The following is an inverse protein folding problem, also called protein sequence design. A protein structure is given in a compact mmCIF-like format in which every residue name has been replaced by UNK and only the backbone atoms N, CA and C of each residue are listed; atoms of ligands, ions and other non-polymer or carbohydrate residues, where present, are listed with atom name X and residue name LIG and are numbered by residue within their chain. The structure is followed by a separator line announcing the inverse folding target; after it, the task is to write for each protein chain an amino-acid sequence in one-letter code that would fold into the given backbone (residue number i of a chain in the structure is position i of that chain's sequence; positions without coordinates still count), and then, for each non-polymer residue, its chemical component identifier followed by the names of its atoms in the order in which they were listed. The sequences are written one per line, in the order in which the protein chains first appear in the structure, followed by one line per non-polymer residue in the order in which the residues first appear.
data_IF_727033767945
#
_entry.id   IF_727033767945
#
_cell.length_a   1.000
_cell.length_b   1.000
_cell.length_c   1.000
_cell.angle_alpha   90.00
_cell.angle_beta   90.00
_cell.angle_gamma   90.00
#
_symmetry.space_group_name_H-M   'P 1'
#
loop_
_entity.id
_entity.type
_entity.pdbx_description
1 polymer ?
#
# COMPACT_ATOMS: atom_id res chain seq x y z
N UNK A 1 17.74 -13.90 0.58
CA UNK A 1 18.27 -13.63 1.44
C UNK A 1 18.72 -12.94 2.80
N UNK A 2 18.97 -13.25 4.02
CA UNK A 2 19.08 -12.33 5.08
C UNK A 2 19.82 -11.23 4.72
N UNK A 3 20.68 -11.37 3.79
CA UNK A 3 21.21 -9.93 3.77
C UNK A 3 20.67 -9.00 2.99
N UNK A 4 19.93 -9.17 1.85
CA UNK A 4 18.77 -8.18 1.21
C UNK A 4 18.15 -7.30 2.79
N UNK A 5 17.68 -8.19 3.27
CA UNK A 5 16.97 -7.71 4.58
C UNK A 5 17.75 -6.62 5.39
N UNK A 6 19.02 -6.93 5.44
CA UNK A 6 20.08 -6.07 6.23
C UNK A 6 20.17 -4.65 5.42
N UNK A 7 20.59 -4.85 3.77
CA UNK A 7 20.70 -3.90 3.66
C UNK A 7 19.49 -2.85 3.44
N UNK A 8 18.01 -3.45 3.41
CA UNK A 8 17.31 -2.46 3.31
C UNK A 8 17.20 -1.52 4.19
N UNK A 9 17.94 -2.58 6.01
CA UNK A 9 17.63 -1.68 7.13
C UNK A 9 18.33 -0.71 7.58
N UNK A 10 19.54 -0.86 6.72
CA UNK A 10 20.67 -0.20 6.82
C UNK A 10 20.27 1.39 6.21
N UNK A 11 19.82 0.87 4.58
CA UNK A 11 19.47 2.20 4.17
C UNK A 11 18.63 2.74 4.87
N UNK A 12 17.22 2.14 5.27
CA UNK A 12 16.76 2.86 6.06
C UNK A 12 16.80 3.95 7.33
N UNK A 13 18.40 3.11 7.82
CA UNK A 13 18.72 4.08 9.38
C UNK A 13 19.48 5.41 9.10
N UNK A 14 20.59 4.67 7.30
CA UNK A 14 21.00 6.13 7.04
C UNK A 14 20.01 7.27 6.67
N UNK A 15 19.11 6.81 5.79
CA UNK A 15 18.12 7.91 5.79
C UNK A 15 17.57 8.92 6.60
N UNK A 16 17.25 8.28 8.41
CA UNK A 16 16.68 8.46 9.29
C UNK A 16 18.36 9.38 9.76
N UNK A 17 19.49 8.91 10.11
CA UNK A 17 20.38 9.99 10.15
C UNK A 17 20.50 11.02 9.54
N UNK A 18 20.38 10.94 8.49
CA UNK A 18 20.77 11.84 7.09
C UNK A 18 19.89 13.29 6.96
N UNK A 19 17.99 12.43 7.50
CA UNK A 19 17.60 13.60 7.26
C UNK A 19 16.46 12.81 8.35
N UNK A 20 16.51 13.55 9.41
CA UNK A 20 15.86 12.86 10.57
C UNK A 20 14.73 13.49 10.89
N UNK A 21 14.32 15.13 10.08
CA UNK A 21 12.84 15.27 10.14
C UNK A 21 12.00 14.68 8.45
N UNK A 22 12.74 13.80 7.89
CA UNK A 22 11.74 13.11 6.70
C UNK A 22 11.35 11.80 7.28
N UNK A 23 10.49 11.29 6.79
CA UNK A 23 9.69 9.67 6.76
C UNK A 23 10.31 9.19 5.95
N UNK A 24 11.13 8.01 6.22
CA UNK A 24 11.84 7.51 4.78
C UNK A 24 10.70 6.28 4.90
N UNK A 25 10.93 5.84 3.67
CA UNK A 25 9.77 4.78 2.88
C UNK A 25 10.31 4.18 2.18
N UNK A 26 10.09 2.72 2.90
CA UNK A 26 10.49 1.62 1.69
C UNK A 26 9.13 0.70 1.91
N UNK A 27 8.71 0.62 0.16
CA UNK A 27 7.27 0.09 0.16
C UNK A 27 7.74 -1.81 0.41
N UNK A 28 7.25 -2.56 1.09
CA UNK A 28 7.07 -3.25 1.14
C UNK A 28 6.61 -4.69 -0.19
N UNK A 29 6.88 -5.65 -0.52
CA UNK A 29 5.96 -6.90 -1.14
C UNK A 29 5.03 -7.43 -0.95
N UNK A 30 3.64 -7.34 -1.60
CA UNK A 30 2.73 -7.96 -0.85
C UNK A 30 3.19 -9.62 -0.28
N UNK A 31 2.25 -10.16 0.34
CA UNK A 31 2.49 -11.29 0.72
C UNK A 31 1.98 -12.49 -0.42
N UNK A 32 2.88 -13.45 -0.74
CA UNK A 32 2.31 -14.02 -1.81
C UNK A 32 2.85 -15.38 -1.94
N UNK A 33 2.11 -16.72 -1.66
CA UNK A 33 2.77 -17.59 -0.94
C UNK A 33 3.73 -18.28 -0.56
N UNK A 34 5.38 -18.43 -0.61
CA UNK A 34 6.28 -18.68 -0.19
C UNK A 34 7.33 -17.28 -0.07
N UNK A 35 6.84 -16.68 -0.20
CA UNK A 35 7.85 -15.16 -0.11
C UNK A 35 8.45 -14.44 1.10
N UNK A 36 8.28 -15.27 1.87
CA UNK A 36 9.24 -14.95 3.26
C UNK A 36 10.10 -16.32 3.77
N UNK A 37 9.95 -17.32 2.84
CA UNK A 37 10.54 -18.42 2.87
C UNK A 37 11.85 -18.11 2.17
N UNK A 38 11.85 -17.76 0.90
CA UNK A 38 12.45 -16.97 -0.25
C UNK A 38 13.70 -15.79 0.67
N UNK A 39 13.07 -15.26 1.70
CA UNK A 39 14.00 -13.98 2.00
C UNK A 39 14.42 -14.68 3.76
N UNK A 40 14.39 -16.14 3.79
CA UNK A 40 14.83 -16.83 4.71
C UNK A 40 13.97 -16.96 6.50
N UNK A 41 12.83 -16.33 6.23
CA UNK A 41 11.66 -16.35 7.22
C UNK A 41 11.05 -17.64 7.31
N UNK A 42 10.80 -17.88 8.42
CA UNK A 42 9.01 -18.87 8.78
C UNK A 42 7.95 -19.17 7.80
N UNK A 43 7.22 -16.97 8.46
CA UNK A 43 6.42 -16.72 7.87
C UNK A 43 6.41 -15.00 7.69
N UNK A 44 5.51 -14.68 6.92
CA UNK A 44 5.69 -13.42 6.29
C UNK A 44 4.91 -12.48 7.62
N UNK A 45 4.66 -12.80 8.58
CA UNK A 45 4.53 -11.73 10.17
C UNK A 45 5.92 -11.63 10.63
N UNK A 46 6.61 -12.68 10.63
CA UNK A 46 7.77 -13.03 11.32
C UNK A 46 8.75 -11.65 10.34
N UNK A 47 8.79 -11.42 9.21
CA UNK A 47 9.51 -10.97 8.10
C UNK A 47 9.04 -9.50 8.45
N UNK A 48 8.10 -9.29 8.84
CA UNK A 48 7.14 -8.04 8.74
C UNK A 48 7.71 -7.24 10.15
N UNK A 49 7.63 -8.53 11.53
CA UNK A 49 8.29 -7.91 12.71
C UNK A 49 9.85 -7.88 12.53
N UNK A 50 10.49 -8.49 11.96
CA UNK A 50 12.20 -8.37 11.92
C UNK A 50 12.66 -6.74 11.20
N UNK A 51 12.01 -6.36 9.95
CA UNK A 51 11.88 -5.77 9.29
C UNK A 51 11.64 -4.10 10.28
N UNK A 52 10.46 -4.52 10.91
CA UNK A 52 10.07 -3.07 11.61
C UNK A 52 11.36 -3.08 12.83
N UNK A 53 11.72 -3.91 13.56
CA UNK A 53 12.46 -3.98 14.57
C UNK A 53 13.96 -3.67 14.24
N UNK A 54 14.27 -3.79 13.47
CA UNK A 54 16.26 -4.05 12.74
C UNK A 54 16.25 -2.54 11.76
N UNK A 55 14.90 -1.80 11.18
CA UNK A 55 15.16 -1.12 10.26
C UNK A 55 14.88 0.07 11.52
N UNK A 56 14.00 -0.05 12.73
CA UNK A 56 13.40 1.01 13.48
C UNK A 56 12.53 1.91 12.97
N UNK A 57 11.82 0.87 12.37
CA UNK A 57 10.38 1.57 11.45
C UNK A 57 9.32 2.08 12.01
N UNK A 58 8.77 3.40 11.34
CA UNK A 58 8.35 4.15 12.24
C UNK A 58 6.65 4.06 11.25
N UNK A 59 6.95 3.28 9.74
CA UNK A 59 5.20 3.44 9.20
C UNK A 59 5.58 2.11 8.97
N UNK A 60 4.63 0.89 8.08
CA UNK A 60 4.32 -0.10 7.14
C UNK A 60 4.18 0.17 6.19
N UNK A 61 4.57 0.05 4.67
CA UNK A 61 4.01 0.13 3.88
C UNK A 61 3.79 -0.74 2.49
N UNK A 62 2.80 -0.99 1.62
CA UNK A 62 2.94 -2.13 0.61
C UNK A 62 1.95 -1.42 -0.78
N UNK A 63 2.21 -2.64 -1.56
CA UNK A 63 0.77 -2.45 -2.78
C UNK A 63 0.48 -3.96 -3.10
N UNK A 64 -0.57 -4.52 -3.13
CA UNK A 64 -1.23 -4.96 -3.81
C UNK A 64 -2.50 -5.01 -4.27
N UNK A 65 -2.55 -5.28 -5.81
CA UNK A 65 -3.22 -5.25 -6.96
C UNK A 65 -3.91 -6.64 -7.30
N UNK A 66 -5.17 -6.49 -6.43
CA UNK A 66 -5.38 -7.93 -7.21
C UNK A 66 -6.77 -8.37 -8.05
N UNK A 67 -7.72 -7.25 -7.95
CA UNK A 67 -8.94 -7.27 -8.52
C UNK A 67 -8.69 -6.85 -10.17
N UNK A 68 -7.44 -6.30 -10.02
CA UNK A 68 -7.30 -5.19 -11.40
C UNK A 68 -6.41 -6.17 -12.43
N UNK A 69 -6.52 -7.35 -12.78
CA UNK A 69 -5.90 -8.33 -13.91
C UNK A 69 -7.38 -8.63 -14.67
N UNK A 70 -6.56 -8.69 -15.99
CA UNK A 70 -7.70 -9.23 -16.96
C UNK A 70 -8.04 -10.48 -16.74
N UNK A 71 -8.78 -11.13 -17.22
CA UNK A 71 -9.06 -12.36 -17.18
C UNK A 71 -10.07 -12.71 -14.92
N UNK A 72 -9.97 -13.90 -15.11
CA UNK A 72 -10.82 -14.53 -13.86
C UNK A 72 -9.49 -14.81 -12.73
N UNK A 73 -8.40 -13.82 -12.88
CA UNK A 73 -7.18 -14.12 -11.84
C UNK A 73 -7.73 -13.14 -10.70
N UNK A 74 -8.20 -13.46 -9.73
CA UNK A 74 -8.05 -12.46 -8.24
C UNK A 74 -7.35 -13.15 -7.49
N UNK A 75 -6.68 -12.24 -7.10
CA UNK A 75 -5.62 -12.91 -6.13
C UNK A 75 -6.71 -13.23 -4.41
N UNK A 76 -6.27 -14.17 -3.88
CA UNK A 76 -7.16 -14.26 -2.85
C UNK A 76 -6.18 -14.33 -1.52
N UNK A 77 -5.01 -13.37 -1.75
CA UNK A 77 -4.80 -13.10 -0.99
C UNK A 77 -4.74 -11.38 -0.27
N UNK A 78 -5.64 -10.99 -0.97
CA UNK A 78 -5.73 -9.29 -1.05
C UNK A 78 -5.69 -8.92 0.50
N UNK A 79 -6.85 -9.66 1.04
CA UNK A 79 -7.81 -9.47 2.54
C UNK A 79 -6.49 -9.72 3.38
N UNK A 80 -5.92 -11.30 3.66
CA UNK A 80 -4.74 -12.02 4.02
C UNK A 80 -3.61 -10.20 4.49
N UNK A 81 -3.17 -9.91 3.52
CA UNK A 81 -2.26 -8.89 3.42
C UNK A 81 -2.76 -8.01 4.42
N UNK A 82 -3.72 -7.34 3.73
CA UNK A 82 -4.51 -6.10 4.72
C UNK A 82 -4.59 -6.78 6.15
N UNK A 83 -4.59 -7.85 6.29
CA UNK A 83 -4.69 -8.19 7.88
C UNK A 83 -3.31 -8.73 8.46
N UNK A 84 -2.16 -8.96 7.88
CA UNK A 84 -0.87 -9.04 8.12
C UNK A 84 -0.21 -7.90 8.41
N UNK A 85 -1.01 -6.97 7.37
CA UNK A 85 0.29 -5.17 7.49
C UNK A 85 -0.73 -4.80 8.66
N UNK A 86 -2.14 -4.73 9.38
CA UNK A 86 -2.88 -4.44 10.40
C UNK A 86 -2.07 -5.08 11.53
N UNK A 87 -1.81 -6.42 11.87
CA UNK A 87 -1.67 -6.80 12.65
C UNK A 87 -0.17 -6.36 13.14
N UNK A 88 0.80 -6.62 12.12
CA UNK A 88 2.22 -6.15 12.00
C UNK A 88 1.73 -4.28 12.87
N UNK A 89 1.44 -3.98 12.21
CA UNK A 89 1.12 -2.48 12.14
C UNK A 89 0.39 -2.52 14.21
N UNK A 90 -0.34 -2.47 14.69
CA UNK A 90 -0.85 -3.07 16.13
C UNK A 90 0.22 -3.48 17.10
N UNK A 91 0.85 -4.38 16.41
CA UNK A 91 1.65 -5.10 17.52
C UNK A 91 2.82 -4.12 17.63
N UNK A 92 3.50 -3.43 16.98
CA UNK A 92 4.65 -2.65 16.80
C UNK A 92 4.00 -0.87 17.05
N UNK A 93 2.84 -0.48 17.46
CA UNK A 93 1.99 0.77 17.14
C UNK A 93 2.41 1.78 15.97
N UNK A 94 2.65 1.33 15.16
CA UNK A 94 2.91 2.02 14.35
C UNK A 94 1.43 1.99 13.44
N UNK A 95 1.35 3.34 12.31
CA UNK A 95 0.69 3.05 10.97
C UNK A 95 1.18 2.04 10.11
N UNK A 96 0.21 1.84 9.09
CA UNK A 96 0.55 0.80 7.99
C UNK A 96 -0.38 1.81 6.73
N UNK A 97 0.42 2.16 6.07
CA UNK A 97 -0.44 2.80 4.55
C UNK A 97 -0.07 1.65 3.13
N UNK A 98 -1.43 1.75 2.20
CA UNK A 98 -1.55 1.50 1.29
C UNK A 98 -1.33 1.93 -0.31
N UNK A 99 -0.84 1.52 -0.76
CA UNK A 99 -0.69 1.68 -2.25
C UNK A 99 -1.40 0.98 -3.10
N UNK A 100 -2.34 1.49 -3.96
CA UNK A 100 -3.49 1.32 -4.73
C UNK A 100 -3.32 1.55 -5.74
N UNK A 101 -3.95 0.72 -7.01
CA UNK A 101 -3.63 0.69 -8.34
C UNK A 101 -4.70 1.89 -8.64
N UNK A 102 -3.76 2.89 -9.19
CA UNK A 102 -4.55 3.93 -10.28
C UNK A 102 -4.65 4.19 -11.60
N UNK A 103 -3.10 3.58 -12.14
CA UNK A 103 -2.95 3.18 -13.24
C UNK A 103 -2.77 2.31 -14.10
N UNK A 104 -3.32 1.44 -15.14
CA UNK A 104 -3.48 0.74 -15.29
C UNK A 104 -1.60 0.31 -16.42
N UNK A 105 -1.12 -1.14 -16.52
CA UNK A 105 -0.20 -1.29 -16.16
C UNK A 105 0.17 -2.80 -16.21
N UNK A 106 1.14 -3.35 -17.28
CA UNK A 106 1.07 -4.64 -17.37
C UNK A 106 0.10 -5.69 -17.75
N UNK A 107 -0.47 -6.08 -17.16
CA UNK A 107 -1.68 -7.21 -16.77
C UNK A 107 -2.58 -6.46 -15.88
N UNK A 108 -2.55 -5.35 -15.43
CA UNK A 108 -3.54 -4.53 -14.30
C UNK A 108 -4.52 -3.91 -15.52
N UNK A 109 -5.89 -3.52 -15.36
CA UNK A 109 -7.00 -3.43 -16.18
C UNK A 109 -6.97 -1.27 -15.74
N UNK A 110 -7.56 -0.91 -16.22
CA UNK A 110 -8.10 0.15 -15.69
C UNK A 110 -9.29 0.04 -14.89
N UNK A 111 -8.69 0.68 -13.21
CA UNK A 111 -9.60 0.79 -12.14
C UNK A 111 -10.57 1.50 -12.98
N UNK A 112 -12.04 1.22 -12.25
CA UNK A 112 -13.00 2.15 -12.49
C UNK A 112 -13.28 2.65 -11.17
N UNK A 113 -14.64 3.73 -10.85
CA UNK A 113 -14.66 4.46 -9.87
C UNK A 113 -15.03 3.52 -8.72
N UNK A 114 -15.83 2.33 -8.75
CA UNK A 114 -15.94 1.29 -8.03
C UNK A 114 -14.61 0.47 -7.08
N UNK A 115 -13.74 -0.10 -8.36
CA UNK A 115 -12.67 -0.34 -7.84
C UNK A 115 -12.34 0.69 -6.82
N UNK A 116 -11.72 1.63 -7.86
CA UNK A 116 -11.17 2.66 -6.78
C UNK A 116 -11.49 2.89 -5.19
N UNK A 117 -12.90 3.38 -5.16
CA UNK A 117 -13.44 3.12 -4.01
C UNK A 117 -13.32 1.69 -2.75
N UNK A 118 -13.75 0.83 -3.45
CA UNK A 118 -13.17 -1.05 -3.09
C UNK A 118 -11.89 -0.61 -2.27
N UNK A 119 -10.97 -0.48 -3.29
CA UNK A 119 -9.39 -0.29 -2.83
C UNK A 119 -9.31 0.45 -1.74
N UNK A 120 -9.82 1.62 -1.62
CA UNK A 120 -9.73 3.16 -0.77
C UNK A 120 -10.08 2.33 0.51
N UNK A 121 -11.53 2.15 0.66
CA UNK A 121 -12.82 1.75 1.46
C UNK A 121 -12.13 0.40 2.68
N UNK A 122 -11.35 -0.47 1.75
CA UNK A 122 -11.50 -1.85 2.28
C UNK A 122 -10.06 -1.52 2.87
N UNK A 123 -9.62 -1.11 2.51
CA UNK A 123 -7.71 0.06 3.50
C UNK A 123 -8.09 0.17 4.60
N UNK A 124 -9.00 1.11 4.88
CA UNK A 124 -9.56 1.94 5.42
C UNK A 124 -10.39 1.40 6.79
N UNK A 125 -11.31 0.25 6.50
CA UNK A 125 -11.46 -0.66 7.35
C UNK A 125 -10.57 -1.90 8.16
N UNK A 126 -9.45 -1.86 7.22
CA UNK A 126 -8.76 -2.40 7.97
C UNK A 126 -7.23 -1.55 8.93
N UNK A 127 -7.80 0.03 8.90
CA UNK A 127 -7.49 0.92 9.81
C UNK A 127 -6.16 1.50 9.29
N UNK A 128 -5.94 1.35 7.98
CA UNK A 128 -4.78 1.90 7.25
C UNK A 128 -4.79 3.34 7.33
N UNK A 129 -3.71 3.82 7.88
CA UNK A 129 -3.55 5.15 8.19
C UNK A 129 -2.90 6.26 6.89
N UNK A 130 -2.63 5.52 5.75
CA UNK A 130 -2.45 6.65 4.99
C UNK A 130 -2.62 6.04 3.16
N UNK A 131 -2.91 6.32 2.45
CA UNK A 131 -3.57 5.63 1.00
C UNK A 131 -2.45 6.54 -0.21
N UNK A 132 -1.80 5.99 -0.89
CA UNK A 132 -1.05 6.07 -1.72
C UNK A 132 -1.79 5.69 -2.99
N UNK A 133 -1.09 6.03 -4.46
CA UNK A 133 -1.54 5.52 -5.73
C UNK A 133 -0.25 5.34 -6.26
N UNK A 134 -0.27 4.25 -7.15
CA UNK A 134 0.29 3.69 -8.59
C UNK A 134 0.08 3.79 -9.71
N UNK A 135 0.03 4.86 -10.42
CA UNK A 135 0.95 5.89 -10.04
C UNK A 135 -0.24 7.05 -10.37
N UNK A 136 0.83 8.12 -9.77
CA UNK A 136 -0.19 9.60 -9.87
C UNK A 136 -0.54 10.23 -11.54
N UNK A 137 0.43 9.82 -12.00
CA UNK A 137 1.13 10.12 -13.67
C UNK A 137 1.73 9.10 -13.99
N UNK A 138 0.95 9.57 -15.83
CA UNK A 138 1.57 8.15 -16.39
C UNK A 138 2.77 8.25 -16.94
N UNK A 139 3.42 7.30 -17.01
CA UNK A 139 5.37 6.97 -16.91
C UNK A 139 5.12 6.69 -18.57
N UNK A 140 5.91 6.79 -19.19
CA UNK A 140 6.26 7.30 -20.65
C UNK A 140 7.43 5.81 -20.99
N UNK A 141 6.99 4.73 -20.52
CA UNK A 141 7.51 3.44 -20.38
C UNK A 141 6.62 2.54 -20.68
N UNK A 142 6.79 1.44 -20.98
CA UNK A 142 6.14 -0.09 -20.79
C UNK A 142 4.89 0.56 -21.43
N UNK A 143 3.61 -0.16 -21.32
CA UNK A 143 2.15 0.08 -21.24
C UNK A 143 1.57 0.91 -20.23
N UNK A 144 2.13 1.17 -19.50
CA UNK A 144 1.24 2.73 -18.76
C UNK A 144 0.33 3.63 -19.34
N UNK A 145 -0.97 3.45 -19.39
CA UNK A 145 -1.88 4.04 -19.65
C UNK A 145 -2.84 4.98 -18.56
N UNK A 146 -3.55 6.33 -19.12
CA UNK A 146 -4.69 6.74 -18.23
C UNK A 146 -4.48 6.94 -16.64
N UNK A 147 -3.11 7.19 -16.57
CA UNK A 147 -3.15 7.70 -14.80
C UNK A 147 -4.22 9.43 -14.29
N UNK A 148 -3.70 9.35 -13.04
CA UNK A 148 -4.58 10.50 -12.81
C UNK A 148 -3.88 11.94 -13.69
N UNK A 149 -3.12 11.98 -13.82
CA UNK A 149 -2.69 13.08 -14.19
C UNK A 149 -1.90 12.21 -15.72
N UNK A 150 -2.14 12.58 -17.28
CA UNK A 150 -1.45 12.02 -18.20
C UNK A 150 -0.02 12.97 -18.47
N UNK A 151 0.36 12.08 -19.81
CA UNK A 151 1.87 11.76 -20.19
C UNK A 151 2.26 13.73 -20.61
N UNK A 152 0.77 14.56 -20.35
CA UNK A 152 0.92 16.03 -21.09
C UNK A 152 0.99 16.47 -19.66
N UNK A 153 0.57 15.96 -18.16
CA UNK A 153 0.46 16.79 -17.12
C UNK A 153 -1.11 17.23 -17.15
N UNK A 154 -2.34 16.82 -17.73
CA UNK A 154 -3.26 17.35 -17.60
C UNK A 154 -3.67 16.15 -16.87
N UNK A 155 -5.51 16.49 -16.85
CA UNK A 155 -5.99 15.68 -15.82
C UNK A 155 -6.77 15.02 -16.33
N UNK A 156 -6.95 13.42 -15.66
CA UNK A 156 -7.62 12.53 -17.10
C UNK A 156 -9.17 12.52 -15.76
N UNK A 157 -9.53 11.45 -16.58
CA UNK A 157 -11.12 11.02 -15.67
C UNK A 157 -10.87 10.98 -14.26
N UNK A 158 -9.79 9.58 -14.31
CA UNK A 158 -9.28 9.22 -12.79
C UNK A 158 -9.28 10.23 -11.83
N UNK A 159 -8.76 11.25 -12.16
CA UNK A 159 -8.35 12.56 -11.70
C UNK A 159 -9.50 13.03 -10.69
N UNK A 160 -10.47 13.26 -11.43
CA UNK A 160 -11.78 13.66 -11.62
C UNK A 160 -12.69 12.17 -10.34
N UNK A 161 -12.56 11.48 -10.60
CA UNK A 161 -12.92 9.59 -9.82
C UNK A 161 -12.51 10.19 -8.38
N UNK A 162 -10.96 10.39 -8.68
CA UNK A 162 -10.42 10.15 -7.38
C UNK A 162 -10.80 12.01 -6.37
N UNK A 163 -10.75 12.87 -7.35
CA UNK A 163 -11.24 13.84 -6.31
C UNK A 163 -12.81 13.49 -5.70
N UNK A 164 -13.46 13.00 -5.99
CA UNK A 164 -15.00 12.71 -5.88
C UNK A 164 -15.09 12.03 -4.78
N UNK A 165 -13.98 11.03 -4.67
CA UNK A 165 -13.98 9.93 -3.84
C UNK A 165 -13.84 10.68 -2.48
N UNK A 166 -12.28 11.10 -2.73
CA UNK A 166 -11.63 11.97 -1.21
C UNK A 166 -12.78 13.13 -0.79
N UNK A 167 -13.40 13.65 -1.24
CA UNK A 167 -14.17 14.83 -1.13
C UNK A 167 -15.62 14.11 -0.45
N UNK A 168 -16.00 12.91 -0.30
CA UNK A 168 -17.03 12.08 0.26
C UNK A 168 -16.34 11.15 1.15
N UNK A 169 -15.18 11.06 1.06
CA UNK A 169 -14.30 10.60 2.65
C UNK A 169 -14.16 11.53 3.47
N UNK A 170 -13.70 12.95 3.31
CA UNK A 170 -13.50 13.90 3.70
C UNK A 170 -14.92 14.85 4.60
N UNK A 171 -15.59 14.96 4.19
CA UNK A 171 -16.91 14.75 4.25
C UNK A 171 -18.00 14.46 5.47
N UNK A 172 -17.14 13.16 5.68
CA UNK A 172 -18.01 12.47 6.33
C UNK A 172 -17.05 11.37 7.16
N UNK A 173 -16.07 11.74 7.27
CA UNK A 173 -14.98 10.77 8.30
C UNK A 173 -14.06 11.21 8.31
N UNK A 174 -13.69 12.20 7.94
CA UNK A 174 -12.44 12.70 7.92
C UNK A 174 -11.93 13.16 9.16
N UNK A 175 -12.87 13.68 9.86
CA UNK A 175 -12.89 14.25 11.20
C UNK A 175 -12.83 13.47 12.66
N UNK A 176 -12.96 11.93 12.15
CA UNK A 176 -13.30 10.73 13.54
C UNK A 176 -12.43 9.98 12.76
N UNK A 177 -12.25 9.84 12.27
CA UNK A 177 -11.24 8.25 10.81
C UNK A 177 -9.81 8.12 12.01
N UNK A 178 -9.06 9.39 11.91
CA UNK A 178 -7.76 9.27 12.72
C UNK A 178 -7.57 9.08 14.10
N UNK A 179 -8.98 8.88 14.65
CA UNK A 179 -8.85 8.48 16.02
C UNK A 179 -9.33 7.69 16.15
N UNK A 180 -10.19 6.65 15.30
CA UNK A 180 -10.49 5.05 15.39
C UNK A 180 -9.14 4.55 15.53
N UNK A 181 -9.53 3.50 16.43
CA UNK A 181 -8.67 1.99 16.16
C UNK A 181 -9.12 0.67 15.68
N UNK A 182 -8.33 0.02 14.95
CA UNK A 182 -9.35 -0.98 14.18
C UNK A 182 -9.18 -2.37 15.17
N UNK A 183 -10.56 -2.74 15.82
CA UNK A 183 -10.73 -3.84 16.54
C UNK A 183 -10.29 -5.03 16.19
N UNK A 184 -11.48 -5.10 15.07
CA UNK A 184 -11.58 -6.57 14.29
C UNK A 184 -12.51 -6.05 12.74
N UNK A 185 -11.93 -7.02 12.08
CA UNK A 185 -12.82 -7.22 11.02
C UNK A 185 -13.31 -8.50 10.81
N UNK A 186 -14.72 -8.59 10.08
CA UNK A 186 -15.14 -8.76 10.10
C UNK A 186 -15.35 -9.66 8.59
N UNK A 187 -15.34 -11.03 8.02
CA UNK A 187 -16.12 -11.16 6.64
C UNK A 187 -16.75 -12.03 6.50
#
# INVERSE_FOLDING_TARGET
PKGVLKAVCDAHRIMLDLAPDRLPFINQFPYHGNIAQLYGFINWPEYLDRFVEAANATQLSYDCYCQMMEGPYENPLYFQNLEYMRDAALRHRIPFWNIVLATPHFRYRAPSKDDMRWQIYTSLAYGCGGILYFTWYTPLTCNYRDAPIDAHGERSERWYMLRDLHRDFRARFERVYLGLRSQHVYH
#
